data_IF_326618828082
#
_entry.id   IF_326618828082
#
_cell.length_a   1.000
_cell.length_b   1.000
_cell.length_c   1.000
_cell.angle_alpha   90.00
_cell.angle_beta   90.00
_cell.angle_gamma   90.00
#
_symmetry.space_group_name_H-M   'P 1'
#
loop_
_entity.id
_entity.type
_entity.pdbx_description
1 polymer ?
#
# COMPACT_ATOMS: atom_id res chain seq x y z
N UNK A 1 -15.48 -21.93 -17.02
CA UNK A 1 -16.97 -21.08 -16.00
C UNK A 1 -16.36 -21.72 -14.49
N UNK A 2 -15.80 -20.90 -13.56
CA UNK A 2 -15.87 -21.03 -12.18
C UNK A 2 -16.62 -19.72 -11.99
N UNK A 3 -17.90 -19.98 -11.81
CA UNK A 3 -18.74 -18.60 -11.49
C UNK A 3 -19.25 -19.59 -9.82
N UNK A 4 -19.54 -18.94 -8.49
CA UNK A 4 -19.83 -19.31 -7.80
C UNK A 4 -19.72 -19.46 -6.14
N UNK A 5 -18.49 -19.42 -5.68
CA UNK A 5 -18.14 -19.84 -4.60
C UNK A 5 -16.73 -18.47 -3.74
N UNK A 6 -16.84 -17.69 -4.10
CA UNK A 6 -15.85 -16.44 -3.42
C UNK A 6 -16.42 -14.74 -3.66
N UNK A 7 -17.52 -14.83 -3.93
CA UNK A 7 -18.61 -13.78 -3.31
C UNK A 7 -18.75 -13.55 -1.98
N UNK A 8 -19.17 -14.25 -1.13
CA UNK A 8 -19.95 -14.29 0.35
C UNK A 8 -18.55 -13.77 1.55
N UNK A 9 -17.27 -13.36 1.11
CA UNK A 9 -16.62 -13.32 2.52
C UNK A 9 -15.37 -12.09 1.95
N UNK A 10 -15.93 -11.55 0.77
CA UNK A 10 -15.60 -10.14 0.21
C UNK A 10 -16.53 -8.97 0.91
N UNK A 11 -17.70 -9.32 0.66
CA UNK A 11 -18.62 -7.82 0.96
C UNK A 11 -18.28 -7.25 1.49
N UNK A 12 -17.80 -7.22 2.69
CA UNK A 12 -17.00 -6.56 3.97
C UNK A 12 -16.06 -5.90 3.72
N UNK A 13 -15.02 -5.59 2.78
CA UNK A 13 -13.61 -5.97 3.04
C UNK A 13 -13.53 -4.04 1.86
N UNK A 14 -12.83 -3.35 2.41
CA UNK A 14 -12.46 -2.21 1.76
C UNK A 14 -11.88 -2.39 0.81
N UNK A 15 -11.66 -1.86 -0.71
CA UNK A 15 -10.77 -1.51 -1.25
C UNK A 15 -9.29 -1.52 -0.86
N UNK A 16 -8.40 -0.75 0.36
CA UNK A 16 -7.64 -0.51 0.76
C UNK A 16 -7.20 -2.08 1.49
N UNK A 17 -8.36 -2.80 2.07
CA UNK A 17 -7.76 -4.13 2.77
C UNK A 17 -7.48 -5.08 1.51
N UNK A 18 -7.94 -5.17 0.72
CA UNK A 18 -7.76 -5.79 -0.60
C UNK A 18 -6.09 -5.71 -1.05
N UNK A 19 -5.79 -4.39 -1.35
CA UNK A 19 -4.68 -3.69 -1.84
C UNK A 19 -3.77 -4.25 -0.71
N UNK A 20 -4.39 -4.42 0.70
CA UNK A 20 -2.90 -4.78 1.68
C UNK A 20 -2.89 -6.24 1.97
N UNK A 21 -3.94 -7.01 1.03
CA UNK A 21 -3.89 -8.36 1.52
C UNK A 21 -2.97 -8.70 -0.07
N UNK A 22 -2.65 -8.49 -1.25
CA UNK A 22 -1.84 -8.76 -1.72
C UNK A 22 -0.73 -7.99 -1.59
N UNK A 23 -0.73 -7.20 -1.08
CA UNK A 23 0.71 -6.16 -1.31
C UNK A 23 1.92 -7.43 -0.06
N UNK A 24 0.88 -8.15 0.93
CA UNK A 24 1.48 -9.00 1.62
C UNK A 24 2.07 -10.73 1.35
N UNK A 25 2.15 -10.90 0.09
CA UNK A 25 2.74 -12.17 -0.44
C UNK A 25 3.87 -11.57 -1.08
N UNK A 26 3.62 -10.34 -1.92
CA UNK A 26 4.73 -9.72 -2.95
C UNK A 26 5.23 -8.66 -2.74
N UNK A 27 5.17 -7.98 -1.38
CA UNK A 27 5.64 -6.83 -0.51
C UNK A 27 5.67 -5.47 -1.30
N UNK A 28 4.95 -5.57 -2.64
CA UNK A 28 4.41 -4.08 -3.50
C UNK A 28 3.36 -4.81 -4.04
N UNK A 29 2.82 -3.79 -4.61
CA UNK A 29 1.27 -4.08 -5.96
C UNK A 29 1.66 -3.32 -7.31
N UNK A 30 1.34 -4.40 -7.89
CA UNK A 30 1.62 -4.76 -9.27
C UNK A 30 0.53 -3.98 -10.08
N UNK A 31 0.57 -3.40 -11.37
CA UNK A 31 -0.65 -3.20 -12.63
C UNK A 31 -1.65 -4.10 -12.17
N UNK A 32 -0.77 -5.54 -12.61
CA UNK A 32 -1.86 -6.73 -12.62
C UNK A 32 -2.89 -6.79 -11.51
N UNK A 33 -2.46 -6.62 -10.37
CA UNK A 33 -3.65 -6.67 -8.95
C UNK A 33 -4.35 -5.30 -8.70
N UNK A 34 -3.70 -4.14 -9.40
CA UNK A 34 -4.59 -3.15 -9.59
C UNK A 34 -6.01 -3.41 -10.44
N UNK A 35 -5.59 -4.05 -11.43
CA UNK A 35 -6.56 -4.69 -12.45
C UNK A 35 -7.61 -5.57 -11.50
N UNK A 36 -7.15 -6.78 -11.40
CA UNK A 36 -7.62 -7.67 -10.32
C UNK A 36 -8.55 -7.28 -9.21
N UNK A 37 -8.05 -6.11 -9.01
CA UNK A 37 -8.80 -5.39 -7.61
C UNK A 37 -10.51 -4.53 -8.58
N UNK A 38 -9.72 -3.98 -9.49
CA UNK A 38 -10.98 -3.45 -10.01
C UNK A 38 -12.10 -4.56 -10.45
N UNK A 39 -11.42 -5.65 -11.33
CA UNK A 39 -12.52 -6.53 -11.51
C UNK A 39 -13.19 -7.38 -10.63
N UNK A 40 -12.91 -7.58 -9.62
CA UNK A 40 -13.77 -7.60 -8.18
C UNK A 40 -14.27 -7.04 -7.90
N UNK A 41 -14.46 -5.46 -7.71
CA UNK A 41 -15.16 -4.41 -7.33
C UNK A 41 -16.21 -3.74 -8.43
N UNK A 42 -15.68 -4.10 -9.54
CA UNK A 42 -16.48 -4.05 -10.84
C UNK A 42 -16.31 -2.31 -10.58
N UNK A 43 -15.31 -1.23 -10.54
CA UNK A 43 -14.74 -0.17 -10.26
C UNK A 43 -13.55 0.46 -11.84
N UNK A 44 -13.77 1.28 -11.80
CA UNK A 44 -12.32 2.09 -12.79
C UNK A 44 -11.53 1.81 -12.00
N UNK A 45 -10.43 1.02 -12.80
CA UNK A 45 -8.87 1.46 -12.82
C UNK A 45 -8.41 2.22 -12.14
N UNK A 46 -8.70 3.32 -12.84
CA UNK A 46 -8.27 4.90 -12.26
C UNK A 46 -9.20 5.31 -10.76
N UNK A 47 -10.02 5.03 -10.41
CA UNK A 47 -10.99 5.21 -9.13
C UNK A 47 -10.14 4.03 -7.97
N UNK A 48 -9.30 2.87 -8.35
CA UNK A 48 -8.50 1.82 -7.28
C UNK A 48 -7.27 2.67 -7.13
N UNK A 49 -6.86 3.03 -8.67
CA UNK A 49 -5.17 3.98 -8.25
C UNK A 49 -5.24 5.07 -7.88
N UNK A 50 -6.62 5.63 -7.86
CA UNK A 50 -6.72 7.21 -6.48
C UNK A 50 -6.49 6.51 -5.02
N UNK A 51 -7.51 5.86 -5.09
CA UNK A 51 -7.59 5.33 -3.64
C UNK A 51 -6.23 4.66 -2.97
N UNK A 52 -5.81 3.57 -3.67
CA UNK A 52 -4.48 3.03 -3.36
C UNK A 52 -3.52 3.96 -3.20
N UNK A 53 -3.59 5.32 -3.63
CA UNK A 53 -2.24 5.90 -3.85
C UNK A 53 -2.41 6.71 -2.90
N UNK A 54 -3.66 7.14 -2.23
CA UNK A 54 -3.94 7.83 -1.18
C UNK A 54 -3.28 7.78 0.18
N UNK A 55 -3.37 6.74 0.10
CA UNK A 55 -2.42 6.03 1.64
C UNK A 55 -1.03 5.90 1.32
N UNK A 56 0.06 6.23 2.13
CA UNK A 56 1.50 5.93 1.91
C UNK A 56 1.74 4.79 2.15
N UNK A 57 1.16 3.71 2.78
CA UNK A 57 1.65 2.71 3.48
C UNK A 57 1.07 1.41 1.93
N UNK A 58 0.57 1.92 0.96
CA UNK A 58 0.55 1.56 -0.46
C UNK A 58 1.88 1.25 -1.26
N UNK A 59 2.74 0.55 -1.59
CA UNK A 59 4.07 0.33 -2.48
C UNK A 59 3.27 0.26 -3.83
N UNK A 60 3.20 1.21 -4.54
CA UNK A 60 2.96 0.74 -5.79
C UNK A 60 4.01 0.76 -6.92
N UNK A 61 5.30 0.57 -6.19
CA UNK A 61 6.46 0.31 -7.62
C UNK A 61 7.18 -1.18 -6.30
N UNK A 62 8.32 -1.48 -6.38
CA UNK A 62 9.12 -2.13 -5.79
C UNK A 62 9.81 -1.75 -4.67
N UNK A 63 9.79 -1.70 -3.55
CA UNK A 63 10.60 -1.30 -2.69
C UNK A 63 12.38 -1.11 -2.15
N UNK A 64 12.88 -0.46 -2.01
CA UNK A 64 14.30 -1.03 -1.56
C UNK A 64 14.40 -2.13 -1.22
N UNK A 65 15.51 -2.65 -1.56
CA UNK A 65 16.36 -3.81 -0.16
C UNK A 65 16.33 -4.04 1.48
N UNK A 66 16.35 -2.01 1.61
CA UNK A 66 16.67 -1.96 2.56
C UNK A 66 15.89 -0.91 2.58
N UNK A 67 14.37 -0.17 3.94
CA UNK A 67 14.21 0.74 4.15
C UNK A 67 13.85 1.11 5.43
N UNK A 68 14.53 2.60 6.10
CA UNK A 68 14.87 2.87 6.86
C UNK A 68 14.28 4.38 7.32
N UNK A 69 12.82 4.10 8.45
CA UNK A 69 11.86 5.27 8.61
C UNK A 69 12.53 5.81 9.60
N UNK A 70 12.92 7.32 9.38
CA UNK A 70 13.50 8.51 10.43
C UNK A 70 11.83 8.91 11.21
N UNK A 71 11.51 9.25 11.98
CA UNK A 71 10.47 9.92 13.11
C UNK A 71 10.81 11.00 12.57
N UNK A 72 9.79 12.21 12.12
CA UNK A 72 10.19 13.25 11.60
C UNK A 72 9.02 14.02 12.82
N UNK A 73 8.00 13.84 13.83
CA UNK A 73 7.56 14.19 14.79
C UNK A 73 7.82 15.18 15.62
N UNK A 74 7.01 16.13 16.27
CA UNK A 74 7.57 17.46 17.05
C UNK A 74 8.49 16.40 18.37
N UNK A 75 7.99 15.61 18.91
CA UNK A 75 9.13 15.24 19.77
C UNK A 75 10.21 14.49 19.48
N UNK A 76 9.93 13.59 18.62
CA UNK A 76 11.81 13.33 17.60
C UNK A 76 12.43 14.41 17.08
N UNK A 77 11.93 15.69 16.34
CA UNK A 77 12.77 17.07 16.43
C UNK A 77 13.01 17.92 17.52
N UNK A 78 12.72 18.11 18.41
CA UNK A 78 13.13 18.30 19.86
C UNK A 78 14.26 17.95 20.30
N UNK A 79 14.17 16.38 20.02
CA UNK A 79 15.88 15.39 20.77
C UNK A 79 16.50 15.45 19.70
N UNK A 80 16.48 16.31 19.00
CA UNK A 80 17.80 16.55 17.08
C UNK A 80 17.52 15.53 16.57
N UNK A 81 16.18 14.65 15.86
CA UNK A 81 16.07 13.67 14.90
C UNK A 81 16.75 14.12 13.73
N UNK A 82 16.45 15.23 13.61
CA UNK A 82 17.10 16.02 12.13
C UNK A 82 18.17 15.69 12.22
N UNK A 83 19.56 15.84 13.32
CA UNK A 83 20.50 15.36 13.05
C UNK A 83 21.45 13.97 12.38
N UNK A 84 19.88 13.01 13.55
CA UNK A 84 20.37 11.46 12.89
C UNK A 84 19.98 11.35 11.12
N UNK A 85 18.78 11.98 10.72
CA UNK A 85 18.73 12.38 9.32
C UNK A 85 19.89 12.56 8.73
N UNK A 86 20.54 13.75 8.91
CA UNK A 86 21.66 14.04 8.55
C UNK A 86 23.00 12.95 8.41
N UNK A 87 23.30 12.12 9.40
CA UNK A 87 24.16 11.25 9.41
C UNK A 87 23.79 10.55 8.82
N UNK A 88 22.75 9.33 8.38
CA UNK A 88 22.12 8.12 8.02
C UNK A 88 22.52 8.78 6.52
N UNK A 89 22.20 9.86 5.72
CA UNK A 89 22.96 10.60 4.30
C UNK A 89 23.85 10.60 3.69
N UNK A 90 24.89 10.61 5.13
CA UNK A 90 26.28 10.61 4.77
C UNK A 90 26.96 9.46 4.02
#
# INVERSE_FOLDING_TARGET
MVCGTMKNRLDGKSVLELGLDMQKDHGWITDEDVQKIASLREMDVAKVYETLSFYSMILLKKPATIRIEVCRGTSCYSLGGINLLKEIKK
#
